data_IF_005392250544
#
_entry.id   IF_005392250544
#
_cell.length_a   1.000
_cell.length_b   1.000
_cell.length_c   1.000
_cell.angle_alpha   90.00
_cell.angle_beta   90.00
_cell.angle_gamma   90.00
#
_symmetry.space_group_name_H-M   'P 1'
#
loop_
_entity.id
_entity.type
_entity.pdbx_description
1 polymer ?
#
# COMPACT_ATOMS: atom_id res chain seq x y z
N UNK A 1 0.77 -9.04 -36.14
CA UNK A 1 0.78 -8.25 -35.11
C UNK A 1 2.54 -7.83 -35.26
N UNK A 2 2.47 -6.17 -35.22
CA UNK A 2 3.85 -5.35 -35.31
C UNK A 2 4.55 -6.67 -33.64
N UNK A 3 5.57 -6.64 -33.56
CA UNK A 3 6.02 -6.80 -32.07
C UNK A 3 6.37 -6.00 -31.04
N UNK A 4 6.03 -5.22 -30.16
CA UNK A 4 5.86 -4.01 -29.24
C UNK A 4 7.27 -3.63 -29.25
N UNK A 5 7.41 -2.38 -29.38
CA UNK A 5 9.17 -1.83 -29.08
C UNK A 5 9.64 -2.23 -27.75
N UNK A 6 10.85 -2.63 -28.15
CA UNK A 6 11.51 -2.89 -26.63
C UNK A 6 11.67 -1.68 -26.01
N UNK A 7 11.29 -1.76 -25.08
CA UNK A 7 11.00 -0.46 -23.49
C UNK A 7 12.59 -0.21 -23.23
N UNK A 8 13.31 1.02 -23.38
CA UNK A 8 15.09 1.13 -23.32
C UNK A 8 15.08 0.95 -21.94
N UNK A 9 15.76 0.05 -21.52
CA UNK A 9 16.15 -0.24 -20.14
C UNK A 9 16.57 1.21 -18.81
N UNK A 10 17.49 2.47 -19.85
CA UNK A 10 17.64 3.51 -19.21
C UNK A 10 16.80 4.46 -19.13
N UNK A 11 15.52 4.15 -19.97
CA UNK A 11 14.19 4.80 -19.48
C UNK A 11 13.17 4.87 -18.59
N UNK A 12 13.80 3.67 -17.69
CA UNK A 12 12.62 2.63 -16.57
C UNK A 12 12.72 3.71 -15.39
N UNK A 13 11.57 4.31 -15.25
CA UNK A 13 11.64 5.52 -14.09
C UNK A 13 10.65 5.01 -12.75
N UNK A 14 10.33 5.05 -11.65
CA UNK A 14 9.22 5.12 -10.52
C UNK A 14 8.41 6.23 -11.06
N UNK A 15 7.16 5.11 -10.49
CA UNK A 15 5.71 5.86 -11.01
C UNK A 15 5.48 5.69 -9.76
N UNK A 16 4.14 6.87 -9.83
CA UNK A 16 3.44 6.73 -9.03
C UNK A 16 1.98 6.32 -9.23
N UNK A 17 1.00 6.03 -9.15
CA UNK A 17 -0.46 5.02 -9.23
C UNK A 17 -1.49 5.16 -8.22
N UNK A 18 -2.33 6.28 -8.81
CA UNK A 18 -3.75 6.91 -7.49
C UNK A 18 -4.59 5.95 -8.39
N UNK A 19 -4.89 4.99 -7.21
CA UNK A 19 -6.40 4.28 -7.23
C UNK A 19 -7.23 5.01 -6.65
N UNK A 20 -8.28 5.98 -6.81
CA UNK A 20 -9.40 7.13 -6.62
C UNK A 20 -10.52 6.63 -7.57
N UNK A 21 -11.48 7.44 -6.66
CA UNK A 21 -13.02 7.46 -7.20
C UNK A 21 -13.85 6.07 -6.18
N UNK A 22 -14.97 6.48 -6.20
CA UNK A 22 -16.25 6.00 -5.47
C UNK A 22 -16.13 4.43 -5.94
N UNK A 23 -15.77 3.80 -7.51
CA UNK A 23 -16.42 2.12 -7.07
C UNK A 23 -15.01 1.57 -6.29
N UNK A 24 -15.69 -0.15 -6.37
CA UNK A 24 -14.99 -0.82 -5.53
C UNK A 24 -13.57 -1.35 -5.98
N UNK A 25 -12.72 -1.60 -5.79
CA UNK A 25 -11.53 -2.21 -6.48
C UNK A 25 -10.25 -1.81 -6.40
N UNK A 26 -10.29 -0.52 -5.47
CA UNK A 26 -9.30 0.31 -5.71
C UNK A 26 -7.92 -0.32 -4.74
N UNK A 27 -8.16 -1.21 -3.39
CA UNK A 27 -7.47 -2.08 -2.41
C UNK A 27 -7.23 -3.07 -3.54
N UNK A 28 -7.74 -3.71 -4.34
CA UNK A 28 -7.58 -5.00 -4.82
C UNK A 28 -6.80 -4.64 -6.35
N UNK A 29 -6.98 -3.69 -6.91
CA UNK A 29 -5.90 -3.41 -7.67
C UNK A 29 -4.61 -3.08 -7.33
N UNK A 30 -4.30 -2.17 -6.18
CA UNK A 30 -3.04 -2.27 -5.56
C UNK A 30 -2.23 -3.45 -4.84
N UNK A 31 -3.10 -4.15 -4.44
CA UNK A 31 -2.99 -5.67 -4.11
C UNK A 31 -2.49 -6.86 -5.47
N UNK A 32 -2.91 -6.73 -6.31
CA UNK A 32 -2.75 -7.28 -7.60
C UNK A 32 -1.35 -7.20 -8.13
N UNK A 33 -1.24 -6.17 -7.99
CA UNK A 33 0.30 -5.62 -8.28
C UNK A 33 1.20 -5.52 -7.38
N UNK A 34 0.90 -5.55 -6.23
CA UNK A 34 1.73 -6.15 -5.04
C UNK A 34 2.21 -8.12 -5.76
N UNK A 35 1.21 -8.70 -5.72
CA UNK A 35 1.46 -9.80 -6.30
C UNK A 35 2.50 -10.19 -7.42
N UNK A 36 2.02 -9.64 -8.43
CA UNK A 36 2.67 -9.16 -9.52
C UNK A 36 3.96 -9.06 -9.38
N UNK A 37 4.62 -7.97 -8.05
CA UNK A 37 5.87 -7.62 -7.85
C UNK A 37 6.38 -8.83 -7.05
N UNK A 38 5.70 -9.50 -5.99
CA UNK A 38 6.02 -10.45 -5.07
C UNK A 38 6.65 -11.75 -6.13
N UNK A 39 5.42 -11.99 -7.41
CA UNK A 39 6.22 -12.93 -8.21
C UNK A 39 7.36 -12.72 -9.13
N UNK A 40 7.60 -11.90 -9.11
CA UNK A 40 9.10 -11.34 -9.77
C UNK A 40 9.96 -10.76 -8.86
N UNK A 41 10.21 -11.21 -6.89
CA UNK A 41 10.62 -11.13 -6.18
C UNK A 41 10.95 -10.13 -6.16
N UNK A 42 10.26 -9.01 -6.21
CA UNK A 42 10.56 -7.42 -5.82
C UNK A 42 10.10 -7.70 -4.34
N UNK A 43 10.87 -6.98 -3.59
CA UNK A 43 10.57 -6.19 -2.04
C UNK A 43 9.09 -5.55 -2.23
N UNK A 44 7.96 -5.71 -1.50
CA UNK A 44 6.92 -4.63 -1.10
C UNK A 44 6.96 -4.23 -0.37
N UNK A 45 6.21 -3.16 0.47
CA UNK A 45 5.83 -2.47 1.40
C UNK A 45 4.66 -2.30 1.36
N UNK A 46 3.46 -2.71 2.10
CA UNK A 46 1.84 -2.10 2.36
C UNK A 46 1.89 -1.83 3.73
N UNK A 47 1.54 -0.01 3.41
CA UNK A 47 0.88 0.26 4.44
C UNK A 47 -0.30 0.91 4.21
N UNK A 48 -1.22 0.40 5.26
CA UNK A 48 -2.90 0.81 5.13
C UNK A 48 -3.29 1.33 6.81
N UNK A 49 -3.76 2.27 5.94
CA UNK A 49 -4.78 3.70 6.99
C UNK A 49 -6.33 2.78 7.56
N UNK A 50 -6.17 3.83 8.66
CA UNK A 50 -7.46 3.08 8.62
C UNK A 50 -8.30 1.82 8.81
N UNK A 51 -7.86 1.43 10.26
CA UNK A 51 -8.20 -0.48 10.54
C UNK A 51 -9.76 -0.41 10.37
N UNK A 52 -10.29 -0.52 9.12
CA UNK A 52 -11.64 -1.15 8.55
C UNK A 52 -11.85 -2.95 9.59
N UNK A 53 -12.75 -3.43 10.09
CA UNK A 53 -12.60 -4.43 10.58
C UNK A 53 -12.94 -5.40 9.26
N UNK A 54 -11.95 -5.68 8.01
CA UNK A 54 -12.02 -6.95 7.01
C UNK A 54 -10.52 -7.06 6.73
N UNK A 55 -10.34 -8.28 5.78
CA UNK A 55 -11.06 -9.14 5.53
C UNK A 55 -9.77 -10.79 6.08
N UNK A 56 -9.98 -12.17 6.31
CA UNK A 56 -9.13 -12.59 6.52
C UNK A 56 -8.55 -13.09 5.54
N UNK A 57 -8.59 -13.54 4.15
CA UNK A 57 -8.22 -13.77 2.58
C UNK A 57 -7.12 -12.94 2.55
N UNK A 58 -7.03 -11.88 2.23
CA UNK A 58 -5.82 -11.07 1.82
C UNK A 58 -4.73 -10.90 2.87
N UNK A 59 -5.01 -11.03 4.02
CA UNK A 59 -3.94 -10.95 5.16
C UNK A 59 -3.36 -12.60 5.13
N UNK A 60 -4.40 -13.77 5.15
CA UNK A 60 -3.58 -14.61 4.95
C UNK A 60 -2.82 -14.99 3.71
N UNK A 61 -3.55 -14.69 2.79
CA UNK A 61 -2.09 -14.37 1.38
C UNK A 61 -0.76 -14.03 1.18
N UNK A 62 -1.06 -12.79 2.25
CA UNK A 62 -0.15 -11.82 2.46
C UNK A 62 1.36 -12.54 3.76
N UNK A 63 0.73 -13.01 4.25
CA UNK A 63 1.49 -13.73 5.11
C UNK A 63 2.28 -14.85 4.76
N UNK A 64 1.41 -15.94 3.49
CA UNK A 64 2.26 -16.26 2.82
C UNK A 64 3.33 -15.64 2.06
N UNK A 65 3.39 -14.66 2.09
CA UNK A 65 3.93 -13.88 1.12
C UNK A 65 5.26 -12.84 1.71
N UNK A 66 5.37 -13.08 2.80
CA UNK A 66 5.98 -12.32 3.63
C UNK A 66 7.66 -11.94 3.95
N UNK A 67 7.90 -13.03 2.75
CA UNK A 67 9.47 -13.17 2.22
C UNK A 67 9.71 -12.03 1.04
N UNK A 68 8.17 -11.63 0.70
CA UNK A 68 8.74 -10.49 -0.74
C UNK A 68 7.67 -9.26 0.12
N UNK A 69 6.85 -9.45 1.00
CA UNK A 69 5.50 -8.29 1.09
C UNK A 69 5.24 -8.19 2.34
N UNK A 70 6.77 -7.33 3.11
CA UNK A 70 6.34 -6.25 4.21
C UNK A 70 4.69 -6.10 4.53
N UNK A 71 3.75 -6.13 4.86
CA UNK A 71 2.38 -5.70 5.62
C UNK A 71 2.22 -5.22 7.24
N UNK A 72 2.31 -3.69 7.03
CA UNK A 72 1.66 -2.76 8.02
C UNK A 72 0.19 -2.43 7.94
N UNK A 73 -0.67 -2.02 9.31
CA UNK A 73 -1.85 -1.54 9.33
C UNK A 73 -1.88 -0.93 10.27
N UNK A 74 -2.12 0.40 10.07
CA UNK A 74 -2.41 1.26 11.57
C UNK A 74 -3.49 1.96 10.82
N UNK A 75 -4.29 2.63 12.39
CA UNK A 75 -5.91 2.74 13.33
C UNK A 75 -6.47 2.18 13.55
N UNK A 76 -7.55 2.10 14.31
CA UNK A 76 -8.69 2.13 15.06
C UNK A 76 -9.70 1.85 14.85
N UNK A 77 -9.98 1.98 13.18
CA UNK A 77 -11.28 1.53 13.27
C UNK A 77 -12.08 2.22 11.99
N UNK A 78 -13.17 2.16 11.66
CA UNK A 78 -14.47 3.22 11.23
C UNK A 78 -14.19 4.98 11.94
N UNK A 79 -13.24 5.91 11.15
CA UNK A 79 -12.84 6.55 12.14
C UNK A 79 -14.46 7.87 12.45
N UNK A 80 -15.82 7.46 12.38
CA UNK A 80 -16.93 7.75 12.76
C UNK A 80 -17.37 8.06 14.13
N UNK A 81 -16.84 6.89 14.96
CA UNK A 81 -17.51 6.36 16.32
C UNK A 81 -16.14 6.97 17.05
N UNK A 82 -14.59 7.51 16.84
CA UNK A 82 -13.96 7.90 17.75
C UNK A 82 -13.90 9.01 18.47
N UNK A 83 -14.31 9.03 19.46
CA UNK A 83 -14.56 10.14 20.61
C UNK A 83 -13.14 10.74 21.05
N UNK A 84 -11.86 10.70 20.37
CA UNK A 84 -10.55 10.95 20.35
C UNK A 84 -10.10 11.34 18.94
N UNK A 85 -10.25 12.60 18.46
CA UNK A 85 -9.71 12.83 17.12
C UNK A 85 -8.00 13.30 17.14
N UNK A 86 -7.77 13.67 18.21
CA UNK A 86 -6.03 13.91 18.50
C UNK A 86 -5.62 12.53 18.12
N UNK A 87 -5.88 11.37 18.70
CA UNK A 87 -4.98 10.47 18.70
C UNK A 87 -5.03 9.54 17.42
N UNK A 88 -6.31 9.81 16.52
CA UNK A 88 -6.46 9.12 15.18
C UNK A 88 -5.27 10.01 14.62
N UNK A 89 -5.00 11.22 14.37
CA UNK A 89 -4.26 12.25 14.31
C UNK A 89 -2.59 11.83 14.41
N UNK A 90 -2.83 11.31 15.47
CA UNK A 90 -1.43 10.70 16.29
C UNK A 90 -0.83 9.32 15.10
N UNK A 91 -1.79 8.53 15.32
CA UNK A 91 -1.91 7.52 14.53
C UNK A 91 -1.55 7.65 13.35
N UNK A 92 -2.41 8.10 12.40
CA UNK A 92 -2.11 8.55 11.42
C UNK A 92 -0.70 9.28 10.83
N UNK A 93 0.02 10.14 11.73
CA UNK A 93 1.42 10.59 11.56
C UNK A 93 2.22 9.35 11.49
N UNK A 94 1.78 8.75 12.44
CA UNK A 94 2.95 7.70 12.94
C UNK A 94 3.13 7.00 11.66
N UNK A 95 1.87 6.06 11.22
CA UNK A 95 1.64 5.46 10.14
C UNK A 95 2.18 6.04 9.04
N UNK A 96 2.23 7.50 8.83
CA UNK A 96 3.00 8.39 7.61
C UNK A 96 4.46 8.29 7.35
N UNK A 97 4.67 8.45 8.88
CA UNK A 97 6.55 8.53 9.36
C UNK A 97 7.04 6.89 8.66
N UNK A 98 6.11 5.60 9.11
CA UNK A 98 7.18 4.88 9.25
C UNK A 98 7.01 4.53 7.24
N UNK A 99 5.77 4.58 6.54
CA UNK A 99 5.82 4.73 5.59
C UNK A 99 6.56 5.31 4.69
N UNK A 100 7.03 6.61 4.96
CA UNK A 100 8.44 7.60 4.49
C UNK A 100 9.42 6.85 5.06
N UNK A 101 9.72 6.31 6.11
CA UNK A 101 11.04 5.72 5.99
C UNK A 101 10.96 4.40 5.05
N UNK A 102 10.27 3.75 5.03
CA UNK A 102 9.86 2.69 3.85
C UNK A 102 10.65 2.87 2.29
N UNK A 103 9.75 3.97 2.16
CA UNK A 103 9.81 4.78 0.63
C UNK A 103 11.21 5.11 0.63
N UNK A 104 11.65 5.85 1.66
CA UNK A 104 13.27 6.37 1.41
C UNK A 104 14.20 5.26 1.90
N UNK A 105 14.13 3.99 2.21
CA UNK A 105 15.13 3.41 2.47
C UNK A 105 15.97 2.37 1.73
N UNK A 106 15.20 2.14 0.58
CA UNK A 106 16.22 2.04 -1.22
C UNK A 106 15.67 0.15 -1.00
N UNK A 107 15.15 -0.53 0.23
CA UNK A 107 14.58 -1.54 0.40
C UNK A 107 13.67 -2.25 -0.42
N UNK A 108 12.45 -1.26 -1.04
CA UNK A 108 11.48 -1.67 -1.31
C UNK A 108 11.27 -1.16 -3.30
N UNK A 109 10.90 -2.38 -3.99
CA UNK A 109 10.87 -1.95 -5.41
C UNK A 109 9.07 -0.90 -5.71
N UNK A 110 8.46 -1.44 -4.79
CA UNK A 110 6.87 -1.12 -4.33
C UNK A 110 6.68 -0.52 -3.36
N UNK A 111 5.81 0.59 -2.86
CA UNK A 111 5.33 0.89 -2.13
C UNK A 111 3.89 1.43 -1.95
N UNK A 112 2.77 0.76 -1.24
CA UNK A 112 1.43 1.18 -1.15
C UNK A 112 1.25 1.68 -0.23
N UNK A 113 0.40 2.62 -0.16
CA UNK A 113 -0.10 3.25 0.83
C UNK A 113 -1.71 3.69 0.72
N UNK A 114 -2.27 2.18 1.22
CA UNK A 114 -3.80 2.11 0.68
C UNK A 114 -4.45 2.62 2.10
N UNK A 115 -5.46 3.21 1.27
CA UNK A 115 -6.21 4.31 1.89
C UNK A 115 -6.18 5.52 2.64
N UNK A 116 -5.10 6.12 1.93
CA UNK A 116 -3.99 7.28 2.66
C UNK A 116 -4.94 8.45 3.02
N UNK A 117 -5.95 8.77 1.76
CA UNK A 117 -6.62 9.64 1.23
C UNK A 117 -7.68 10.07 2.78
N UNK A 118 -8.09 9.35 3.64
CA UNK A 118 -8.85 9.58 4.60
C UNK A 118 -7.62 10.15 5.85
N UNK A 119 -6.87 10.89 5.22
CA UNK A 119 -5.86 10.06 6.46
C UNK A 119 -4.71 11.81 5.81
N UNK A 120 -4.94 12.70 5.35
CA UNK A 120 -4.21 13.46 4.91
C UNK A 120 -3.97 15.45 5.39
N UNK A 121 -6.03 15.02 6.06
CA UNK A 121 -6.01 16.89 6.65
C UNK A 121 -5.42 16.58 8.30
#
# INVERSE_FOLDING_TARGET
MKKPAKSDPKKRKGLIIVNTGDGKGKSTASFGLALRAAGNKMNVFIMQFMKGPWKAGERKALKELSDYVEYKAMGDGFTWDTENPEQDKKTAREAFDIAKEKLMSGKYQMVILDEINYVLD
#
